data_IF_279244594959
#
_entry.id   IF_279244594959
#
_cell.length_a   1.000
_cell.length_b   1.000
_cell.length_c   1.000
_cell.angle_alpha   90.00
_cell.angle_beta   90.00
_cell.angle_gamma   90.00
#
_symmetry.space_group_name_H-M   'P 1'
#
loop_
_entity.id
_entity.type
_entity.pdbx_description
1 polymer ?
#
# COMPACT_ATOMS: atom_id res chain seq x y z
N UNK A 1 18.25 -1.21 3.30
CA UNK A 1 17.19 -1.93 3.80
C UNK A 1 16.26 -2.72 3.24
N UNK A 2 15.69 -1.72 2.28
CA UNK A 2 14.08 -2.21 1.56
C UNK A 2 14.86 -3.45 0.71
N UNK A 3 15.60 -3.46 -0.12
CA UNK A 3 15.91 -4.51 -0.96
C UNK A 3 16.64 -5.67 -0.51
N UNK A 4 17.12 -5.08 0.60
CA UNK A 4 17.75 -6.94 1.32
C UNK A 4 16.00 -7.44 2.01
N UNK A 5 15.52 -6.64 3.03
CA UNK A 5 14.11 -7.24 3.08
C UNK A 5 12.92 -7.68 1.98
N UNK A 6 13.07 -7.50 1.13
CA UNK A 6 12.48 -7.78 -0.35
C UNK A 6 13.07 -9.23 -0.88
N UNK A 7 14.08 -9.18 -0.55
CA UNK A 7 14.87 -10.14 -0.92
C UNK A 7 14.71 -11.42 -0.01
N UNK A 8 15.04 -11.06 1.13
CA UNK A 8 14.57 -11.99 2.44
C UNK A 8 13.05 -12.66 2.08
N UNK A 9 12.01 -12.04 2.11
CA UNK A 9 10.40 -12.00 1.91
C UNK A 9 10.46 -13.35 0.46
N UNK A 10 11.05 -12.50 -0.50
CA UNK A 10 11.08 -13.29 -1.53
C UNK A 10 11.42 -15.01 -1.94
N UNK A 11 12.56 -15.23 -0.79
CA UNK A 11 13.21 -16.61 -0.57
C UNK A 11 12.57 -16.89 0.23
N UNK A 12 11.69 -16.50 1.25
CA UNK A 12 11.21 -17.44 2.56
C UNK A 12 10.05 -18.01 2.45
N UNK A 13 9.00 -18.84 1.09
CA UNK A 13 8.15 -19.24 0.83
C UNK A 13 6.99 -18.43 1.77
N UNK A 14 6.76 -17.39 2.06
CA UNK A 14 5.95 -16.76 2.61
C UNK A 14 5.09 -16.27 1.77
N UNK A 15 3.98 -16.16 1.89
CA UNK A 15 3.01 -15.73 0.79
C UNK A 15 3.09 -13.84 0.54
N UNK A 16 4.27 -13.54 -0.24
CA UNK A 16 4.61 -12.23 -0.70
C UNK A 16 3.99 -11.53 -2.32
N UNK A 17 3.43 -10.69 -2.78
CA UNK A 17 3.03 -10.62 -3.74
C UNK A 17 3.75 -9.73 -4.60
N UNK A 18 5.25 -10.29 -4.78
CA UNK A 18 6.12 -9.89 -5.38
C UNK A 18 7.17 -8.66 -4.91
N UNK A 19 8.39 -8.79 -5.07
CA UNK A 19 9.00 -7.91 -4.47
C UNK A 19 9.34 -6.52 -5.27
N UNK A 20 9.42 -5.96 -4.08
CA UNK A 20 9.60 -4.55 -3.90
C UNK A 20 10.98 -3.78 -3.77
N UNK A 21 11.06 -2.88 -4.79
CA UNK A 21 12.93 -2.16 -5.07
C UNK A 21 12.25 -0.72 -4.16
N UNK A 22 13.56 -0.12 -4.06
CA UNK A 22 13.71 1.14 -4.12
C UNK A 22 15.02 1.62 -4.61
N UNK A 23 15.44 3.38 -4.28
CA UNK A 23 16.35 3.42 -5.37
C UNK A 23 16.24 5.57 -4.14
N UNK A 24 17.78 5.89 -3.81
CA UNK A 24 17.39 7.31 -3.82
C UNK A 24 18.10 7.92 -5.15
N UNK A 25 17.63 8.84 -5.05
CA UNK A 25 17.25 10.22 -6.44
C UNK A 25 18.39 11.26 -5.62
N UNK A 26 18.96 11.48 -6.10
CA UNK A 26 19.50 13.32 -6.02
C UNK A 26 19.43 14.23 -7.39
N UNK A 27 19.47 15.24 -7.13
CA UNK A 27 19.58 16.52 -8.18
C UNK A 27 20.83 17.51 -8.17
N UNK A 28 21.56 17.48 -8.97
CA UNK A 28 23.39 18.12 -8.59
C UNK A 28 23.67 18.98 -10.68
N UNK A 29 23.15 20.02 -10.31
CA UNK A 29 23.93 20.81 -11.69
C UNK A 29 23.06 20.27 -13.13
N UNK A 30 21.49 20.27 -12.70
CA UNK A 30 20.69 19.38 -13.80
C UNK A 30 20.94 18.30 -13.66
N UNK A 31 21.21 17.33 -13.09
CA UNK A 31 21.13 15.99 -13.48
C UNK A 31 20.64 14.93 -12.32
N UNK A 32 19.54 14.19 -12.13
CA UNK A 32 19.46 13.15 -11.45
C UNK A 32 20.75 12.46 -11.76
N UNK A 33 21.04 11.91 -10.02
CA UNK A 33 22.03 10.81 -9.59
C UNK A 33 21.14 9.72 -8.68
N UNK A 34 21.47 8.74 -9.49
CA UNK A 34 20.82 7.21 -8.48
C UNK A 34 21.81 6.91 -7.60
N UNK A 35 21.68 6.79 -6.10
CA UNK A 35 21.58 6.51 -4.85
C UNK A 35 22.97 7.25 -4.94
N UNK A 36 23.05 8.58 -4.41
CA UNK A 36 24.11 9.83 -4.43
C UNK A 36 24.60 9.08 -2.92
N UNK A 37 26.13 9.46 -2.95
CA UNK A 37 26.90 9.07 -2.14
C UNK A 37 26.43 10.30 -0.85
N UNK A 38 26.80 10.67 0.52
CA UNK A 38 26.47 11.53 1.30
C UNK A 38 26.87 12.82 0.82
N UNK A 39 28.62 12.97 0.52
CA UNK A 39 28.79 13.98 -0.07
C UNK A 39 28.55 14.42 -1.31
N UNK A 40 27.37 13.72 -1.82
CA UNK A 40 26.40 13.89 -3.13
C UNK A 40 25.66 14.91 -2.74
N UNK A 41 24.94 13.66 -1.67
CA UNK A 41 23.36 14.86 -1.23
C UNK A 41 23.75 16.24 -0.48
N UNK A 42 24.83 16.22 0.18
CA UNK A 42 25.31 18.09 0.54
C UNK A 42 24.89 18.60 -0.27
N UNK A 43 25.20 18.15 -1.18
CA UNK A 43 24.85 19.27 -3.26
C UNK A 43 23.96 19.65 -3.61
N UNK A 44 23.09 18.71 -3.14
CA UNK A 44 21.54 18.63 -3.96
C UNK A 44 20.62 19.06 -3.52
N UNK A 45 20.35 19.74 -4.71
CA UNK A 45 18.59 20.40 -4.31
C UNK A 45 17.93 19.32 -4.35
N UNK A 46 17.82 17.94 -4.07
CA UNK A 46 17.10 16.96 -4.05
C UNK A 46 17.36 15.64 -2.96
N UNK A 47 16.71 14.91 -2.29
CA UNK A 47 16.92 13.85 -1.53
C UNK A 47 15.29 13.52 -1.69
N UNK A 48 15.38 12.19 -2.36
CA UNK A 48 13.96 11.45 -2.45
C UNK A 48 14.42 10.20 -2.47
N UNK A 49 14.01 9.64 -2.07
CA UNK A 49 13.54 8.16 -1.54
C UNK A 49 11.89 7.57 -2.76
N UNK A 50 12.51 6.49 -3.52
CA UNK A 50 11.31 5.72 -4.06
C UNK A 50 11.25 4.23 -3.99
N UNK A 51 10.07 3.99 -3.81
CA UNK A 51 9.86 2.48 -3.84
C UNK A 51 9.07 2.03 -4.37
N UNK A 52 8.52 1.08 -4.61
CA UNK A 52 7.96 0.07 -5.64
C UNK A 52 7.85 -1.22 -6.22
N UNK A 53 6.86 -1.84 -6.59
CA UNK A 53 7.18 -2.82 -7.69
C UNK A 53 7.66 -2.70 -8.91
N UNK A 54 7.67 -3.57 -9.80
CA UNK A 54 8.42 -3.54 -11.14
C UNK A 54 7.16 -2.61 -11.84
N UNK A 55 5.87 -2.44 -11.25
CA UNK A 55 4.91 -1.81 -12.46
C UNK A 55 4.45 -0.88 -11.79
N UNK A 56 4.60 -0.51 -10.39
CA UNK A 56 4.01 0.85 -9.85
C UNK A 56 4.76 1.24 -8.76
N UNK A 57 5.06 2.82 -8.58
CA UNK A 57 5.64 3.20 -7.68
C UNK A 57 4.53 3.02 -5.98
N UNK A 58 4.69 2.67 -5.03
CA UNK A 58 4.17 2.68 -3.69
C UNK A 58 4.53 3.51 -2.79
N UNK A 59 5.74 4.44 -2.62
CA UNK A 59 6.25 5.14 -2.02
C UNK A 59 7.14 6.24 -2.19
N UNK A 60 7.08 7.59 -2.29
CA UNK A 60 7.91 8.57 -2.34
C UNK A 60 8.11 9.16 -1.21
N UNK A 61 9.13 9.21 -0.55
CA UNK A 61 9.75 10.71 0.70
C UNK A 61 10.62 11.40 -0.14
N UNK A 62 10.07 12.66 0.52
CA UNK A 62 11.24 13.96 -0.47
C UNK A 62 11.62 14.90 0.15
N UNK A 63 12.99 15.47 0.26
CA UNK A 63 13.42 17.21 0.65
C UNK A 63 13.63 17.30 -1.01
N UNK A 64 13.07 18.58 -1.08
CA UNK A 64 13.37 19.31 -2.27
C UNK A 64 13.90 20.79 -2.85
N UNK A 65 14.63 21.38 -2.59
CA UNK A 65 14.91 22.87 -2.96
C UNK A 65 14.63 23.49 -3.95
N UNK A 66 13.25 23.92 -4.59
CA UNK A 66 12.91 24.77 -5.38
C UNK A 66 12.94 24.23 -6.75
N UNK A 67 12.86 23.22 -6.93
CA UNK A 67 12.42 22.30 -8.05
C UNK A 67 10.87 22.02 -8.34
N UNK A 68 10.65 22.16 -9.84
CA UNK A 68 9.80 21.99 -10.44
C UNK A 68 8.75 20.91 -10.75
N UNK A 69 7.72 21.23 -10.66
CA UNK A 69 6.96 19.71 -10.38
C UNK A 69 7.02 18.60 -11.73
N UNK A 70 7.31 19.45 -12.78
CA UNK A 70 8.83 18.20 -14.18
C UNK A 70 9.55 17.71 -13.64
N UNK A 71 10.47 18.65 -13.15
CA UNK A 71 11.94 18.11 -12.16
C UNK A 71 11.16 16.69 -11.49
N UNK A 72 10.42 16.94 -10.42
CA UNK A 72 10.11 15.96 -9.25
C UNK A 72 9.18 14.91 -9.91
N UNK A 73 8.69 14.73 -10.74
CA UNK A 73 7.96 14.12 -11.84
C UNK A 73 9.23 13.02 -12.29
N UNK A 74 10.48 13.10 -13.18
CA UNK A 74 11.04 12.69 -13.82
C UNK A 74 12.24 12.49 -12.72
N UNK A 75 12.43 12.78 -11.76
CA UNK A 75 12.93 12.26 -10.53
C UNK A 75 12.64 11.08 -10.01
N UNK A 76 11.21 11.28 -9.34
CA UNK A 76 10.57 9.81 -9.40
C UNK A 76 10.23 8.59 -10.73
N UNK A 77 10.35 8.81 -11.72
CA UNK A 77 10.81 7.85 -13.14
C UNK A 77 11.93 7.55 -12.96
N UNK A 78 13.25 8.25 -13.10
CA UNK A 78 14.59 8.05 -12.72
C UNK A 78 14.60 7.33 -11.65
N UNK A 79 14.38 7.37 -10.37
CA UNK A 79 14.06 6.57 -9.23
C UNK A 79 13.69 5.15 -9.44
N UNK A 80 12.38 4.78 -10.47
CA UNK A 80 11.42 3.49 -10.58
C UNK A 80 12.40 2.81 -11.43
N UNK A 81 12.62 3.07 -12.34
CA UNK A 81 13.62 2.91 -13.87
C UNK A 81 15.20 2.09 -13.09
N UNK A 82 15.36 3.16 -12.02
CA UNK A 82 16.85 2.75 -11.26
C UNK A 82 16.51 1.23 -10.61
N UNK A 83 15.41 0.90 -9.97
CA UNK A 83 15.34 -0.09 -9.08
C UNK A 83 14.83 -1.32 -9.60
N UNK A 84 13.89 -1.35 -10.83
CA UNK A 84 13.50 -2.54 -11.93
C UNK A 84 14.61 -3.52 -11.75
N UNK A 85 16.18 -3.42 -12.50
CA UNK A 85 16.84 -4.48 -12.70
C UNK A 85 17.37 -5.06 -11.07
N UNK A 86 16.99 -4.00 -9.97
CA UNK A 86 17.13 -5.13 -8.70
C UNK A 86 15.58 -5.69 -8.46
N UNK A 87 14.52 -5.58 -8.60
CA UNK A 87 14.09 -6.40 -8.69
C UNK A 87 13.72 -7.75 -9.54
N UNK A 88 14.12 -7.22 -10.29
CA UNK A 88 14.83 -8.84 -11.51
C UNK A 88 15.89 -9.45 -10.50
N UNK A 89 16.24 -8.96 -10.15
CA UNK A 89 17.73 -10.10 -9.53
C UNK A 89 17.24 -10.56 -8.38
N UNK A 90 16.22 -9.70 -7.54
CA UNK A 90 15.31 -10.80 -6.61
C UNK A 90 14.82 -11.65 -7.24
N UNK A 91 13.77 -11.46 -8.36
CA UNK A 91 13.44 -12.70 -8.35
C UNK A 91 14.23 -13.94 -9.00
N UNK A 92 14.83 -13.66 -9.90
CA UNK A 92 16.15 -14.67 -10.32
C UNK A 92 16.52 -15.06 -9.12
N UNK A 93 16.99 -14.68 -8.13
CA UNK A 93 17.09 -15.33 -6.73
C UNK A 93 16.35 -16.66 -6.15
N UNK A 94 15.00 -15.88 -6.04
CA UNK A 94 13.95 -16.34 -5.62
C UNK A 94 13.11 -17.36 -6.74
N UNK A 95 13.52 -17.96 -7.95
CA UNK A 95 13.72 -19.22 -9.11
C UNK A 95 14.71 -20.09 -8.32
N UNK A 96 16.10 -19.57 -7.92
CA UNK A 96 16.92 -20.75 -7.84
C UNK A 96 17.18 -21.39 -6.28
N UNK A 97 16.48 -20.75 -5.19
CA UNK A 97 16.93 -20.91 -3.64
C UNK A 97 15.27 -20.28 -3.13
N UNK A 98 14.34 -19.89 -3.28
CA UNK A 98 12.41 -19.92 -2.67
C UNK A 98 12.58 -21.42 -1.55
N UNK A 99 12.36 -21.37 -0.77
CA UNK A 99 11.71 -22.18 -0.21
C UNK A 99 10.19 -22.57 -0.27
N UNK A 100 10.09 -24.09 -0.21
CA UNK A 100 8.42 -23.94 0.11
C UNK A 100 7.39 -22.86 0.08
N UNK A 101 6.10 -23.00 -0.37
CA UNK A 101 5.50 -22.07 0.00
C UNK A 101 4.69 -22.85 0.94
N UNK A 102 4.59 -21.47 2.30
CA UNK A 102 3.41 -22.07 3.52
C UNK A 102 2.29 -21.91 2.83
N UNK A 103 1.30 -23.09 3.29
CA UNK A 103 0.22 -23.26 3.39
C UNK A 103 -0.59 -22.27 3.87
N UNK A 104 -1.37 -21.49 3.91
CA UNK A 104 -2.13 -20.16 4.42
C UNK A 104 -3.96 -20.58 3.97
N UNK A 105 -4.64 -21.44 4.94
CA UNK A 105 -5.75 -21.27 4.64
C UNK A 105 -6.60 -19.75 4.59
N UNK A 106 -7.31 -19.94 3.70
CA UNK A 106 -7.67 -18.38 3.59
C UNK A 106 -9.37 -18.62 4.04
N UNK A 107 -9.66 -18.15 4.50
CA UNK A 107 -11.67 -18.42 5.04
C UNK A 107 -12.29 -17.70 4.36
N UNK A 108 -13.49 -18.25 3.77
CA UNK A 108 -14.17 -17.67 2.92
C UNK A 108 -15.12 -16.66 4.11
N UNK A 109 -15.02 -15.73 3.40
CA UNK A 109 -16.00 -14.17 4.13
C UNK A 109 -16.89 -13.62 3.12
N UNK A 110 -17.29 -14.60 1.74
CA UNK A 110 -17.96 -14.23 0.90
C UNK A 110 -19.33 -13.80 0.72
N UNK A 111 -19.92 -14.73 2.11
CA UNK A 111 -21.16 -14.46 3.03
C UNK A 111 -21.35 -13.52 3.58
N UNK A 112 -20.00 -13.04 4.34
CA UNK A 112 -20.15 -11.67 5.40
C UNK A 112 -20.39 -10.57 4.51
N UNK A 113 -19.46 -10.28 3.27
CA UNK A 113 -19.34 -9.04 2.54
C UNK A 113 -20.48 -9.17 2.18
N UNK A 114 -20.89 -10.16 0.81
CA UNK A 114 -22.37 -10.26 0.65
C UNK A 114 -23.57 -9.20 1.45
N UNK A 115 -23.82 -9.41 2.36
CA UNK A 115 -24.74 -9.55 3.77
C UNK A 115 -24.57 -7.81 4.45
N UNK A 116 -23.54 -8.19 4.73
CA UNK A 116 -22.91 -6.18 5.02
C UNK A 116 -23.40 -5.16 3.48
N UNK A 117 -23.02 -6.14 2.62
CA UNK A 117 -23.49 -4.75 1.61
C UNK A 117 -25.04 -4.69 1.46
N UNK A 118 -25.52 -5.68 1.76
CA UNK A 118 -27.45 -5.65 1.30
C UNK A 118 -27.65 -4.67 2.33
N UNK A 119 -27.04 -4.71 3.76
CA UNK A 119 -27.49 -4.12 4.82
C UNK A 119 -27.23 -2.95 5.03
N UNK A 120 -25.85 -2.33 4.56
CA UNK A 120 -25.20 -1.36 5.36
C UNK A 120 -24.78 -0.23 4.47
N UNK A 121 -24.86 -0.87 2.79
CA UNK A 121 -24.10 0.52 1.64
C UNK A 121 -25.08 1.56 2.00
N UNK A 122 -26.55 1.71 1.96
CA UNK A 122 -27.12 2.78 1.85
C UNK A 122 -26.62 3.52 3.34
N UNK A 123 -26.54 3.06 4.06
CA UNK A 123 -26.06 3.96 5.84
C UNK A 123 -25.27 4.66 5.53
N UNK A 124 -23.95 3.71 4.98
CA UNK A 124 -22.46 4.15 4.74
C UNK A 124 -22.06 5.35 4.26
N UNK A 125 -23.08 4.99 2.47
CA UNK A 125 -23.07 6.12 1.68
C UNK A 125 -23.66 7.75 2.31
N UNK A 126 -24.88 7.91 3.17
CA UNK A 126 -24.98 8.75 3.46
C UNK A 126 -24.45 9.07 4.76
N UNK A 127 -23.67 8.51 5.81
CA UNK A 127 -22.89 8.93 6.06
C UNK A 127 -21.65 9.39 5.81
N UNK A 128 -20.76 8.93 4.40
CA UNK A 128 -20.20 9.64 4.35
C UNK A 128 -20.26 10.94 3.37
N UNK A 129 -21.77 11.21 3.01
CA UNK A 129 -22.21 12.71 2.70
C UNK A 129 -22.19 13.92 3.71
N UNK A 130 -22.25 13.17 4.84
CA UNK A 130 -22.02 14.13 5.82
C UNK A 130 -21.00 14.91 6.10
N UNK A 131 -20.99 16.08 5.91
CA UNK A 131 -20.35 17.27 6.06
C UNK A 131 -18.93 16.86 7.56
N UNK A 132 -19.65 17.03 8.26
CA UNK A 132 -19.20 17.17 9.54
C UNK A 132 -18.68 15.86 9.92
N UNK A 133 -17.16 16.10 10.30
CA UNK A 133 -16.14 14.89 10.32
C UNK A 133 -16.44 14.37 12.04
N UNK A 134 -17.51 14.71 13.00
CA UNK A 134 -17.21 14.36 14.46
C UNK A 134 -18.77 13.46 14.18
N UNK A 135 -19.48 14.25 13.39
CA UNK A 135 -21.12 13.25 12.97
C UNK A 135 -20.79 12.09 11.95
N UNK A 136 -20.46 12.62 10.91
CA UNK A 136 -19.45 10.78 10.18
C UNK A 136 -18.93 10.02 10.88
N UNK A 137 -18.27 10.08 11.57
CA UNK A 137 -17.78 9.40 12.71
C UNK A 137 -17.86 8.91 13.34
N UNK A 138 -19.12 9.29 14.35
CA UNK A 138 -20.34 8.79 15.13
C UNK A 138 -21.08 7.58 14.52
N UNK A 139 -21.53 8.26 13.21
CA UNK A 139 -22.23 7.27 12.30
C UNK A 139 -21.84 6.21 11.74
N UNK A 140 -20.82 5.84 11.51
CA UNK A 140 -19.83 5.17 11.17
C UNK A 140 -19.42 4.24 11.86
N UNK A 141 -19.32 4.47 13.29
CA UNK A 141 -18.67 3.57 14.55
C UNK A 141 -20.47 2.95 14.93
N UNK A 142 -21.32 3.85 15.03
CA UNK A 142 -22.41 3.08 15.48
C UNK A 142 -23.25 2.21 14.27
N UNK A 143 -22.96 2.46 12.43
CA UNK A 143 -23.20 1.28 11.90
C UNK A 143 -22.15 0.00 12.36
N UNK A 144 -20.63 0.32 12.27
CA UNK A 144 -19.73 -0.72 13.01
C UNK A 144 -20.30 -1.64 13.55
N UNK A 145 -20.88 -1.25 14.92
CA UNK A 145 -21.41 -1.66 15.89
C UNK A 145 -22.68 -2.31 15.46
N UNK A 146 -23.19 -1.99 15.08
CA UNK A 146 -24.47 -2.81 14.05
C UNK A 146 -24.17 -3.85 13.63
N UNK A 147 -23.04 -3.79 13.10
CA UNK A 147 -22.42 -5.03 11.59
C UNK A 147 -21.81 -6.23 12.58
N UNK A 148 -21.29 -5.88 13.97
CA UNK A 148 -20.79 -6.74 15.04
C UNK A 148 -22.10 -7.24 15.48
N UNK A 149 -22.50 -6.75 15.86
CA UNK A 149 -24.36 -7.58 16.67
C UNK A 149 -24.87 -8.22 15.75
N UNK A 150 -24.76 -7.68 14.48
CA UNK A 150 -25.47 -8.98 13.57
C UNK A 150 -24.57 -10.44 13.32
N UNK A 151 -23.50 -10.52 14.03
CA UNK A 151 -22.59 -11.56 14.26
C UNK A 151 -22.30 -11.92 15.67
N UNK A 152 -22.71 -11.58 16.66
CA UNK A 152 -22.26 -11.67 17.58
C UNK A 152 -22.42 -13.02 18.26
N UNK A 153 -23.54 -13.79 17.89
CA UNK A 153 -24.13 -15.32 18.04
C UNK A 153 -23.31 -16.09 16.74
N UNK A 154 -22.81 -16.05 16.06
CA UNK A 154 -22.42 -16.81 14.95
C UNK A 154 -20.81 -17.04 15.29
N UNK A 155 -20.54 -18.11 15.75
CA UNK A 155 -19.39 -18.89 16.70
C UNK A 155 -17.88 -18.81 14.85
N UNK A 156 -18.74 -18.52 13.50
CA UNK A 156 -17.77 -19.04 12.70
C UNK A 156 -16.97 -17.46 12.01
N UNK A 157 -17.89 -16.10 12.59
CA UNK A 157 -17.14 -15.44 12.15
C UNK A 157 -16.70 -14.30 13.35
N UNK A 158 -15.62 -13.81 13.64
CA UNK A 158 -14.82 -12.85 14.44
C UNK A 158 -15.75 -11.67 13.96
N UNK A 159 -14.96 -10.54 14.95
CA UNK A 159 -14.87 -9.12 14.68
C UNK A 159 -14.06 -8.65 13.91
N UNK A 160 -13.03 -9.19 14.00
CA UNK A 160 -11.98 -9.13 12.66
C UNK A 160 -12.18 -8.98 11.95
N UNK A 161 -12.94 -10.25 11.60
CA UNK A 161 -13.47 -10.74 10.22
C UNK A 161 -14.92 -9.87 9.42
N UNK A 162 -15.20 -9.53 10.32
CA UNK A 162 -16.92 -8.08 10.19
C UNK A 162 -16.12 -7.10 9.56
N UNK A 163 -15.34 -6.61 10.84
CA UNK A 163 -14.73 -5.29 10.50
C UNK A 163 -13.76 -5.30 9.79
N UNK A 164 -13.18 -6.47 9.00
CA UNK A 164 -12.60 -6.20 7.84
C UNK A 164 -12.98 -6.28 6.71
N UNK A 165 -14.28 -6.85 6.14
CA UNK A 165 -15.57 -6.53 5.34
C UNK A 165 -16.14 -5.18 5.26
N UNK A 166 -16.17 -4.78 6.15
CA UNK A 166 -16.91 -3.79 6.76
C UNK A 166 -16.10 -2.35 5.77
N UNK A 167 -14.49 -2.50 6.21
CA UNK A 167 -14.00 -1.53 5.87
C UNK A 167 -13.86 -2.03 4.38
N UNK A 168 -13.49 -2.74 3.66
CA UNK A 168 -13.88 -3.12 2.14
C UNK A 168 -14.76 -2.53 1.19
N UNK A 169 -15.88 -2.39 2.34
CA UNK A 169 -17.17 -1.75 1.44
C UNK A 169 -17.40 -0.40 2.13
N UNK A 170 -16.48 0.37 2.95
CA UNK A 170 -16.37 1.55 2.61
C UNK A 170 -15.39 2.26 1.78
N UNK A 171 -13.94 1.11 1.68
CA UNK A 171 -13.10 1.83 1.06
C UNK A 171 -14.04 1.58 -0.43
N UNK A 172 -15.16 0.55 -1.06
CA UNK A 172 -15.36 0.72 -2.07
C UNK A 172 -16.25 1.60 -2.38
N UNK A 173 -17.36 2.42 -1.45
CA UNK A 173 -17.73 3.57 -1.22
C UNK A 173 -17.27 4.91 -1.93
N UNK A 174 -16.45 5.01 -1.08
CA UNK A 174 -15.40 6.19 -1.56
C UNK A 174 -14.91 6.09 -2.39
N UNK A 175 -13.97 5.19 -3.06
CA UNK A 175 -13.41 5.15 -4.24
C UNK A 175 -14.38 4.94 -5.78
N UNK A 176 -15.40 4.73 -5.39
CA UNK A 176 -16.63 5.45 -6.37
C UNK A 176 -17.30 6.75 -6.45
N UNK A 177 -17.11 7.37 -5.53
CA UNK A 177 -17.53 8.40 -5.49
C UNK A 177 -17.00 9.26 -5.65
N UNK A 178 -14.95 9.03 -5.97
CA UNK A 178 -13.81 9.98 -6.59
C UNK A 178 -14.03 9.76 -7.91
#
# INVERSE_FOLDING_TARGET
SITASSAALAISGMPFMGPVGASRVGFIDGKYILNPSKTELEKSKLDLVVAGTKDAVLMVESEANGLTEEEMLNAVKFGHEGFVPVIEMIENLAKECRKPEWTVEKKDLSEVKKKLEETFTEDLKKAFATRDKQDRSNQISEITDKAKKLYEEDENYTDLDVNSQLKNLEKSIVRTDI
#
